data_IF_489841293159
#
_entry.id   IF_489841293159
#
_cell.length_a   1.000
_cell.length_b   1.000
_cell.length_c   1.000
_cell.angle_alpha   90.00
_cell.angle_beta   90.00
_cell.angle_gamma   90.00
#
_symmetry.space_group_name_H-M   'P 1'
#
loop_
_entity.id
_entity.type
_entity.pdbx_description
1 polymer ?
#
# COMPACT_ATOMS: atom_id res chain seq x y z
N UNK A 1 33.45 18.18 42.74
CA UNK A 1 34.56 19.55 41.80
C UNK A 1 33.44 19.63 40.65
N UNK A 2 32.90 20.98 40.76
CA UNK A 2 32.45 22.51 41.33
C UNK A 2 30.90 22.63 41.32
N UNK A 3 30.40 22.66 42.23
CA UNK A 3 28.80 23.54 42.18
C UNK A 3 29.53 25.23 42.55
N UNK A 4 28.46 26.53 41.93
CA UNK A 4 28.50 27.21 42.56
C UNK A 4 27.33 28.13 41.57
N UNK A 5 26.78 29.07 42.62
CA UNK A 5 25.31 29.09 43.40
C UNK A 5 24.23 30.24 43.24
N UNK A 6 23.39 29.70 43.64
CA UNK A 6 22.25 30.92 43.97
C UNK A 6 22.49 31.74 45.09
N UNK A 7 22.36 33.28 44.05
CA UNK A 7 22.66 34.54 45.11
C UNK A 7 21.04 35.37 44.67
N UNK A 8 20.39 35.45 45.97
CA UNK A 8 19.39 36.59 46.34
C UNK A 8 19.64 37.84 46.81
N UNK A 9 19.52 38.90 46.20
CA UNK A 9 19.77 39.89 46.66
C UNK A 9 18.02 41.02 46.82
N UNK A 10 18.05 41.07 48.21
CA UNK A 10 17.08 42.46 48.30
C UNK A 10 17.24 43.43 48.01
N UNK A 11 16.19 44.64 47.40
CA UNK A 11 16.57 45.60 47.38
C UNK A 11 15.03 46.69 47.64
N UNK A 12 15.02 47.23 48.84
CA UNK A 12 13.91 47.79 49.56
C UNK A 12 14.23 48.87 49.14
N UNK A 13 13.20 49.83 48.15
CA UNK A 13 12.95 51.12 47.83
C UNK A 13 11.41 51.46 47.79
N UNK A 14 11.06 52.46 48.69
CA UNK A 14 10.15 53.50 49.30
C UNK A 14 8.77 53.49 48.29
N UNK A 15 7.94 53.60 49.14
CA UNK A 15 6.59 53.78 48.70
C UNK A 15 6.14 55.00 47.90
N UNK A 16 6.03 55.18 47.20
CA UNK A 16 5.10 56.41 46.53
C UNK A 16 3.75 56.18 46.37
N UNK A 17 3.17 57.06 47.21
CA UNK A 17 1.91 57.18 47.17
C UNK A 17 0.76 57.88 46.12
N UNK A 18 0.83 57.08 45.16
CA UNK A 18 -0.34 58.06 44.32
C UNK A 18 0.02 57.44 42.75
N UNK A 19 -1.45 56.19 42.86
CA UNK A 19 -2.13 56.02 41.76
C UNK A 19 -2.86 54.87 42.03
N UNK A 20 -4.28 55.67 42.75
CA UNK A 20 -5.81 54.83 42.68
C UNK A 20 -6.40 55.53 41.33
N UNK A 21 -6.29 54.84 40.28
CA UNK A 21 -7.13 54.69 39.40
C UNK A 21 -6.48 52.99 38.39
N UNK A 22 -8.07 53.18 38.02
CA UNK A 22 -8.15 51.84 36.78
C UNK A 22 -7.76 49.89 37.32
N UNK A 23 -8.60 49.93 38.02
CA UNK A 23 -8.92 48.26 38.82
C UNK A 23 -10.37 48.21 38.18
N UNK A 24 -10.58 48.21 36.87
CA UNK A 24 -11.48 47.39 36.38
C UNK A 24 -11.61 45.92 36.29
N UNK A 25 -12.10 45.57 37.42
CA UNK A 25 -12.35 44.39 37.60
C UNK A 25 -13.05 43.45 36.76
N UNK A 26 -12.49 42.90 36.22
CA UNK A 26 -13.32 42.04 35.30
C UNK A 26 -14.26 41.15 35.91
N UNK A 27 -15.58 40.96 34.94
CA UNK A 27 -16.75 39.84 36.09
C UNK A 27 -16.59 38.80 35.41
N UNK A 28 -17.47 37.91 36.68
CA UNK A 28 -17.24 36.33 36.39
C UNK A 28 -17.47 35.67 35.04
N UNK A 29 -17.51 36.29 33.67
CA UNK A 29 -18.28 36.03 32.64
C UNK A 29 -16.64 36.17 31.93
N UNK A 30 -15.55 36.54 31.93
CA UNK A 30 -14.45 36.98 31.36
C UNK A 30 -13.72 35.41 31.61
N UNK A 31 -14.37 34.19 32.04
CA UNK A 31 -13.65 33.45 31.47
C UNK A 31 -13.87 32.33 30.64
N UNK A 32 -13.56 32.86 29.30
CA UNK A 32 -13.51 32.50 28.03
C UNK A 32 -12.60 30.80 28.20
N UNK A 33 -13.47 29.72 28.85
CA UNK A 33 -13.53 28.12 28.94
C UNK A 33 -12.88 28.25 27.50
N UNK A 34 -11.85 27.77 26.96
CA UNK A 34 -11.63 27.57 26.19
C UNK A 34 -11.97 26.19 25.74
N UNK A 35 -13.23 26.74 24.39
CA UNK A 35 -13.78 25.46 23.75
C UNK A 35 -12.52 24.59 22.83
N UNK A 36 -12.55 23.55 23.74
CA UNK A 36 -11.56 22.58 22.63
C UNK A 36 -11.77 22.56 21.26
N UNK A 37 -10.69 23.31 20.56
CA UNK A 37 -10.29 23.20 18.79
C UNK A 37 -11.12 22.08 18.82
N UNK A 38 -11.73 22.30 17.44
CA UNK A 38 -12.50 20.67 17.27
C UNK A 38 -11.08 20.24 16.34
N UNK A 39 -11.22 19.39 16.86
CA UNK A 39 -10.16 18.27 16.19
C UNK A 39 -9.68 17.79 14.91
N UNK A 40 -8.76 18.38 14.41
CA UNK A 40 -9.10 18.83 13.54
C UNK A 40 -9.54 17.85 11.84
N UNK A 41 -10.51 18.45 11.54
CA UNK A 41 -11.22 17.58 10.58
C UNK A 41 -10.44 16.13 9.75
N UNK A 42 -10.70 14.98 9.69
CA UNK A 42 -9.67 14.16 9.29
C UNK A 42 -9.45 14.38 7.35
N UNK A 43 -10.56 15.56 7.35
CA UNK A 43 -9.94 16.28 5.63
C UNK A 43 -8.30 16.86 5.55
N UNK A 44 -7.58 16.58 6.37
CA UNK A 44 -6.41 17.24 5.88
C UNK A 44 -5.14 16.13 5.62
N UNK A 45 -5.13 15.40 5.83
CA UNK A 45 -4.30 14.32 4.77
C UNK A 45 -4.48 14.47 3.43
N UNK A 46 -3.50 14.91 2.66
CA UNK A 46 -3.67 15.30 1.46
C UNK A 46 -3.63 13.84 0.53
N UNK A 47 -4.46 13.98 -0.63
CA UNK A 47 -4.71 12.32 -1.45
C UNK A 47 -3.37 11.79 -1.52
N UNK A 48 -2.12 12.18 -1.63
CA UNK A 48 -1.10 11.64 -2.12
C UNK A 48 -0.47 11.01 -0.52
N UNK A 49 -0.51 11.20 0.11
CA UNK A 49 0.12 10.86 1.74
C UNK A 49 -1.58 9.64 2.16
N UNK A 50 -2.27 9.85 2.14
CA UNK A 50 -3.43 8.76 1.85
C UNK A 50 -3.08 7.66 0.90
N UNK A 51 -3.06 7.94 -0.25
CA UNK A 51 -2.74 6.75 -0.86
C UNK A 51 -1.40 6.03 -1.39
N UNK A 52 -0.33 6.65 -0.39
CA UNK A 52 0.72 5.77 -0.08
C UNK A 52 0.35 4.77 1.43
N UNK A 53 -0.36 4.87 2.27
CA UNK A 53 -0.91 4.59 3.35
C UNK A 53 -0.53 2.83 3.33
N UNK A 54 -0.43 2.03 3.99
CA UNK A 54 -0.22 0.50 3.54
C UNK A 54 -2.04 0.32 4.58
N UNK A 55 -2.10 0.66 5.35
CA UNK A 55 -3.41 0.40 5.68
C UNK A 55 -4.56 0.40 4.44
N UNK A 56 -4.43 1.52 3.39
CA UNK A 56 -5.30 1.80 2.31
C UNK A 56 -4.43 0.46 1.32
N UNK A 57 -3.46 0.45 0.87
CA UNK A 57 -3.17 -0.47 0.10
C UNK A 57 -3.70 -2.15 0.87
N UNK A 58 -3.14 -2.48 2.15
CA UNK A 58 -4.06 -3.62 2.30
C UNK A 58 -5.86 -3.63 2.05
N UNK A 59 -6.26 -2.56 2.94
CA UNK A 59 -7.84 -2.31 1.96
C UNK A 59 -8.06 -2.75 0.53
N UNK A 60 -7.82 -2.25 -0.19
CA UNK A 60 -7.27 -2.51 -1.42
C UNK A 60 -6.65 -3.49 -2.35
N UNK A 61 -6.02 -4.67 -1.75
CA UNK A 61 -5.80 -5.91 -1.96
C UNK A 61 -6.75 -6.57 -1.60
N UNK A 62 -7.22 -6.88 0.12
CA UNK A 62 -8.05 -7.76 0.27
C UNK A 62 -8.89 -8.13 -0.65
N UNK A 63 -10.27 -7.50 -1.68
CA UNK A 63 -11.23 -7.72 -2.53
C UNK A 63 -10.75 -8.13 -3.10
N UNK A 64 -9.57 -7.94 -4.22
CA UNK A 64 -8.66 -8.44 -4.98
C UNK A 64 -8.30 -10.06 -4.94
N UNK A 65 -7.91 -10.16 -3.54
CA UNK A 65 -7.24 -11.62 -2.56
C UNK A 65 -8.70 -11.94 -2.80
N UNK A 66 -9.73 -11.73 -2.47
CA UNK A 66 -10.64 -12.65 -2.51
C UNK A 66 -11.58 -13.10 -3.31
N UNK A 67 -10.98 -12.32 -4.02
CA UNK A 67 -12.22 -12.65 -6.00
C UNK A 67 -11.29 -13.43 -6.65
N UNK A 68 -10.13 -13.36 -6.00
CA UNK A 68 -9.19 -14.45 -7.04
C UNK A 68 -9.10 -15.83 -6.08
N UNK A 69 -8.92 -15.53 -5.20
CA UNK A 69 -9.31 -17.42 -3.84
C UNK A 69 -10.46 -17.70 -4.25
N UNK A 70 -11.37 -17.51 -4.27
CA UNK A 70 -12.90 -17.91 -4.66
C UNK A 70 -12.94 -18.07 -6.26
N UNK A 71 -12.37 -17.20 -7.31
CA UNK A 71 -12.65 -17.77 -8.45
C UNK A 71 -11.50 -19.07 -8.90
N UNK A 72 -10.54 -19.03 -7.87
CA UNK A 72 -9.95 -20.94 -8.59
C UNK A 72 -10.26 -21.45 -8.38
N UNK A 73 -11.58 -21.76 -7.40
CA UNK A 73 -12.86 -23.02 -6.72
C UNK A 73 -13.36 -23.04 -8.29
N UNK A 74 -13.57 -22.10 -8.81
CA UNK A 74 -14.77 -21.90 -10.68
C UNK A 74 -13.73 -22.27 -11.55
N UNK A 75 -12.49 -22.30 -11.59
CA UNK A 75 -11.89 -22.26 -13.20
C UNK A 75 -11.50 -23.85 -12.50
N UNK A 76 -11.36 -24.51 -13.98
CA UNK A 76 -10.62 -25.48 -14.09
C UNK A 76 -8.87 -26.06 -13.99
N UNK A 77 -8.37 -24.95 -13.34
CA UNK A 77 -7.65 -25.20 -12.75
C UNK A 77 -7.11 -24.27 -12.99
N UNK A 78 -6.86 -23.25 -13.58
CA UNK A 78 -6.38 -22.67 -14.75
C UNK A 78 -6.13 -21.24 -12.93
N UNK A 79 -4.72 -20.88 -12.98
CA UNK A 79 -3.95 -20.02 -11.76
C UNK A 79 -2.81 -19.03 -12.22
N UNK A 80 -2.71 -17.67 -11.86
CA UNK A 80 -1.64 -16.73 -12.57
C UNK A 80 -0.13 -17.73 -12.35
N UNK A 81 0.26 -17.54 -13.32
CA UNK A 81 1.84 -18.51 -13.56
C UNK A 81 2.63 -17.69 -11.57
N UNK A 82 2.43 -16.72 -11.21
CA UNK A 82 3.33 -16.04 -10.08
C UNK A 82 2.35 -16.97 -8.75
N UNK A 83 1.41 -17.71 -8.82
CA UNK A 83 0.50 -18.29 -7.75
C UNK A 83 0.96 -19.90 -7.95
N UNK A 84 2.67 -20.06 -6.95
CA UNK A 84 3.06 -21.36 -6.81
C UNK A 84 2.63 -21.31 -5.39
N UNK A 85 1.87 -20.37 -4.59
CA UNK A 85 1.46 -20.95 -3.42
C UNK A 85 0.03 -21.81 -3.46
N UNK A 86 -0.68 -21.25 -3.86
CA UNK A 86 -1.63 -21.82 -4.12
C UNK A 86 -1.88 -23.57 -4.36
N UNK A 87 -1.29 -23.89 -5.66
CA UNK A 87 -1.03 -25.04 -6.11
C UNK A 87 -0.02 -25.84 -4.52
N UNK A 88 0.58 -25.60 -4.02
CA UNK A 88 1.42 -26.06 -2.62
C UNK A 88 0.67 -26.20 -1.84
N UNK A 89 -0.30 -25.26 -1.70
CA UNK A 89 -1.26 -25.11 -0.49
C UNK A 89 -2.35 -26.58 -0.65
N UNK A 90 -2.94 -26.45 -1.92
CA UNK A 90 -3.61 -27.71 -2.27
C UNK A 90 -2.90 -29.15 -2.51
N UNK A 91 -1.47 -29.41 -2.64
CA UNK A 91 -1.14 -30.72 -2.34
C UNK A 91 -0.94 -30.95 -0.35
N UNK A 92 -0.59 -29.79 0.04
CA UNK A 92 -0.76 -30.08 1.16
C UNK A 92 -1.94 -30.17 2.28
N UNK A 93 -2.85 -29.59 1.57
CA UNK A 93 -4.39 -29.74 2.01
C UNK A 93 -5.07 -31.04 1.66
N UNK A 94 -4.04 -31.80 0.89
CA UNK A 94 -4.73 -32.91 0.31
C UNK A 94 -6.15 -32.71 -0.73
N UNK A 95 -6.11 -31.61 -1.45
CA UNK A 95 -7.42 -31.56 -2.14
C UNK A 95 -8.65 -30.39 -1.51
N UNK A 96 -8.56 -30.56 -0.07
CA UNK A 96 -9.23 -30.17 0.84
C UNK A 96 -10.28 -28.99 0.53
N UNK A 97 -10.89 -28.10 -0.16
CA UNK A 97 -11.31 -26.76 -0.41
C UNK A 97 -11.78 -26.67 0.91
N UNK A 98 -12.25 -26.78 1.75
CA UNK A 98 -12.88 -26.10 3.19
C UNK A 98 -11.38 -26.07 4.22
N UNK A 99 -10.65 -26.84 3.84
CA UNK A 99 -9.65 -26.43 4.32
C UNK A 99 -8.51 -24.96 3.75
N UNK A 100 -8.42 -25.16 2.70
CA UNK A 100 -8.04 -23.83 1.68
C UNK A 100 -8.91 -22.83 2.24
N UNK A 101 -10.06 -22.91 1.93
CA UNK A 101 -11.04 -21.58 2.66
C UNK A 101 -10.39 -21.16 3.80
N UNK A 102 -10.71 -22.54 4.72
CA UNK A 102 -10.22 -21.78 6.13
C UNK A 102 -9.14 -21.22 6.36
N UNK A 103 -7.80 -21.63 5.94
CA UNK A 103 -6.76 -20.71 5.65
C UNK A 103 -7.17 -19.61 4.71
N UNK A 104 -7.44 -19.37 3.71
CA UNK A 104 -7.59 -17.92 3.20
C UNK A 104 -8.31 -17.13 3.95
N UNK A 105 -9.86 -17.52 4.53
CA UNK A 105 -10.06 -16.51 5.52
C UNK A 105 -9.05 -16.31 6.33
N UNK A 106 -8.47 -16.81 7.29
CA UNK A 106 -7.22 -16.59 8.33
C UNK A 106 -6.42 -15.65 7.70
N UNK A 107 -5.66 -15.71 6.38
CA UNK A 107 -5.08 -14.43 6.17
C UNK A 107 -6.24 -13.06 6.00
N UNK A 108 -7.59 -13.27 5.46
CA UNK A 108 -8.20 -12.14 5.64
C UNK A 108 -8.23 -11.53 6.64
N UNK A 109 -8.76 -12.28 7.46
CA UNK A 109 -8.65 -11.75 9.12
C UNK A 109 -7.13 -11.39 9.64
N UNK A 110 -5.95 -11.55 9.11
CA UNK A 110 -4.79 -11.48 9.73
C UNK A 110 -4.59 -9.59 8.69
N UNK A 111 -5.06 -10.07 7.51
CA UNK A 111 -5.05 -8.55 6.81
C UNK A 111 -5.42 -7.45 7.69
N UNK A 112 -6.70 -7.78 8.19
CA UNK A 112 -7.69 -6.95 8.68
C UNK A 112 -7.34 -6.49 10.14
N UNK A 113 -7.08 -7.37 10.76
CA UNK A 113 -6.23 -7.13 12.24
C UNK A 113 -5.50 -6.18 11.99
N UNK A 114 -4.17 -6.40 10.86
CA UNK A 114 -3.00 -5.70 10.76
C UNK A 114 -3.62 -4.48 10.29
N UNK A 115 -4.44 -4.19 9.42
CA UNK A 115 -5.01 -2.81 8.74
C UNK A 115 -5.66 -2.35 10.07
N UNK A 116 -6.22 -2.41 11.16
CA UNK A 116 -6.91 -1.80 12.53
C UNK A 116 -5.75 -1.56 13.40
N UNK A 117 -4.99 -2.40 13.50
CA UNK A 117 -4.06 -2.34 14.72
C UNK A 117 -2.88 -1.43 14.23
N UNK A 118 -2.30 -1.30 13.31
CA UNK A 118 -1.66 0.11 12.64
C UNK A 118 -1.81 1.25 12.97
N UNK A 119 -0.65 2.10 14.03
CA UNK A 119 -1.15 3.28 14.26
C UNK A 119 -0.74 4.23 14.03
N UNK A 120 -1.46 5.57 13.68
CA UNK A 120 -0.63 6.44 12.92
C UNK A 120 -0.59 6.98 11.19
N UNK A 121 -1.82 5.78 11.26
CA UNK A 121 -1.61 5.87 9.45
C UNK A 121 -2.98 6.30 9.41
N UNK A 122 -3.20 7.23 8.20
CA UNK A 122 -4.35 7.75 7.81
C UNK A 122 -5.21 6.61 7.29
N UNK A 123 -6.44 7.16 8.05
CA UNK A 123 -7.74 5.92 7.86
C UNK A 123 -7.76 6.07 6.42
N UNK A 124 -8.28 4.43 5.71
CA UNK A 124 -9.39 4.61 5.05
C UNK A 124 -10.38 5.37 4.52
N UNK A 125 -10.05 6.42 3.49
CA UNK A 125 -11.80 6.67 3.44
C UNK A 125 -12.24 6.09 1.97
N UNK A 126 -13.59 5.99 1.50
CA UNK A 126 -13.74 5.38 0.39
C UNK A 126 -14.22 6.24 -0.65
N UNK A 127 -13.71 7.34 -0.39
CA UNK A 127 -13.31 8.58 -1.61
C UNK A 127 -11.65 8.65 -1.95
N UNK A 128 -10.54 8.34 -1.07
CA UNK A 128 -9.59 8.26 -1.36
C UNK A 128 -9.24 6.56 -1.90
N UNK A 129 -9.51 5.97 -1.50
CA UNK A 129 -10.25 4.23 -2.33
C UNK A 129 -10.79 4.52 -3.54
N UNK A 130 -11.44 5.08 -3.97
CA UNK A 130 -12.82 5.23 -5.00
C UNK A 130 -11.30 6.14 -6.03
N UNK A 131 -10.76 6.91 -5.86
CA UNK A 131 -10.01 7.80 -6.90
C UNK A 131 -8.89 6.97 -6.95
N UNK A 132 -7.98 6.09 -5.81
CA UNK A 132 -6.62 5.35 -6.61
C UNK A 132 -7.57 4.25 -7.66
N UNK A 133 -8.79 3.79 -7.35
CA UNK A 133 -9.33 2.79 -7.98
C UNK A 133 -9.50 3.27 -9.04
N UNK A 134 -9.39 4.40 -9.51
CA UNK A 134 -10.58 5.08 -10.70
C UNK A 134 -8.92 5.74 -11.67
N UNK A 135 -7.97 6.13 -11.18
CA UNK A 135 -6.67 6.64 -11.31
C UNK A 135 -5.87 5.00 -11.56
N UNK A 136 -6.39 4.09 -11.14
CA UNK A 136 -5.71 2.72 -11.60
C UNK A 136 -6.17 1.85 -12.83
N UNK A 137 -7.37 2.71 -13.14
CA UNK A 137 -8.63 1.67 -14.24
C UNK A 137 -7.61 3.01 -15.55
N UNK A 138 -7.27 3.59 -15.51
CA UNK A 138 -6.97 4.79 -16.21
C UNK A 138 -5.74 4.91 -16.61
N UNK A 139 -4.97 4.32 -15.42
CA UNK A 139 -3.59 4.00 -15.92
C UNK A 139 -3.55 2.21 -16.77
N UNK A 140 -4.36 1.50 -16.04
CA UNK A 140 -4.50 -0.08 -16.60
C UNK A 140 -4.66 0.16 -18.05
N UNK A 141 -5.81 0.63 -18.49
CA UNK A 141 -6.63 0.58 -20.01
C UNK A 141 -5.72 1.41 -20.61
N UNK A 142 -4.89 2.54 -20.38
CA UNK A 142 -3.42 3.52 -20.84
C UNK A 142 -2.81 2.50 -21.39
N UNK A 143 -1.95 1.89 -20.44
CA UNK A 143 -0.73 1.08 -20.43
C UNK A 143 -0.91 -0.23 -21.55
N UNK A 144 -2.30 -0.99 -20.96
CA UNK A 144 -2.78 -1.91 -21.53
C UNK A 144 -3.01 -1.75 -23.55
N UNK A 145 -3.72 -0.67 -23.32
CA UNK A 145 -3.83 0.01 -25.01
C UNK A 145 -2.52 0.01 -25.59
N UNK A 146 -1.11 1.22 -24.60
CA UNK A 146 -0.08 1.23 -25.42
C UNK A 146 0.95 -0.46 -25.35
N UNK A 147 1.20 -1.21 -24.92
CA UNK A 147 1.85 -2.57 -25.28
C UNK A 147 1.15 -3.14 -26.23
N UNK A 148 -0.13 -3.25 -26.58
CA UNK A 148 -0.78 -4.25 -27.44
C UNK A 148 -0.78 -2.94 -28.82
N UNK A 149 -0.70 -1.69 -28.63
CA UNK A 149 -0.06 -0.94 -29.81
C UNK A 149 1.07 -0.79 -29.88
N UNK A 150 2.49 -1.08 -29.30
CA UNK A 150 4.03 -1.49 -29.52
C UNK A 150 4.10 -3.05 -29.81
N UNK A 151 3.39 -3.88 -29.15
CA UNK A 151 3.86 -5.22 -29.81
C UNK A 151 2.92 -5.55 -31.22
N UNK A 152 2.11 -4.50 -31.49
CA UNK A 152 1.98 -4.46 -33.23
C UNK A 152 2.97 -4.02 -34.31
N UNK A 153 2.97 -3.03 -33.67
CA UNK A 153 4.27 -2.12 -34.05
C UNK A 153 5.34 -3.00 -34.89
N UNK A 154 6.18 -4.40 -33.66
CA UNK A 154 6.72 -5.16 -33.95
C UNK A 154 6.87 -6.50 -34.92
N UNK A 155 5.35 -6.87 -35.02
CA UNK A 155 5.48 -7.98 -35.70
C UNK A 155 4.44 -8.62 -34.97
N UNK A 156 4.43 -8.47 -32.72
CA UNK A 156 3.82 -9.22 -32.48
C UNK A 156 2.29 -9.25 -32.23
N UNK A 157 1.84 -10.30 -32.95
CA UNK A 157 0.24 -10.39 -31.98
C UNK A 157 -0.08 -10.51 -30.97
N UNK A 158 -0.56 -9.62 -30.21
CA UNK A 158 -1.33 -10.25 -28.78
C UNK A 158 -2.19 -11.78 -29.10
N UNK A 159 -1.84 -13.03 -27.79
CA UNK A 159 -2.71 -14.18 -28.49
C UNK A 159 -4.13 -13.72 -27.55
N UNK A 160 -4.96 -14.21 -28.29
CA UNK A 160 -6.39 -14.04 -28.47
C UNK A 160 -6.70 -14.30 -27.42
N UNK A 161 -8.13 -14.17 -27.05
CA UNK A 161 -8.43 -14.68 -25.98
C UNK A 161 -9.16 -16.07 -26.61
N UNK A 162 -8.28 -16.96 -25.62
CA UNK A 162 -8.47 -18.57 -25.93
C UNK A 162 -9.61 -18.69 -24.36
N UNK A 163 -9.54 -18.78 -23.78
CA UNK A 163 -10.67 -18.52 -22.48
C UNK A 163 -11.17 -17.95 -22.20
N UNK A 164 -12.00 -18.52 -21.45
CA UNK A 164 -13.44 -17.71 -21.09
C UNK A 164 -13.28 -16.54 -20.46
N UNK A 165 -14.45 -15.55 -20.33
CA UNK A 165 -14.51 -14.78 -19.86
C UNK A 165 -14.21 -14.60 -18.49
N UNK A 166 -14.71 -15.85 -17.66
CA UNK A 166 -14.05 -15.88 -16.36
C UNK A 166 -12.82 -16.08 -15.63
N UNK A 167 -12.13 -17.45 -16.52
CA UNK A 167 -10.73 -17.47 -16.48
C UNK A 167 -10.03 -16.11 -17.06
N UNK A 168 -10.22 -15.45 -17.78
CA UNK A 168 -9.41 -14.37 -17.41
C UNK A 168 -9.63 -13.35 -16.61
N UNK A 169 -10.84 -12.72 -15.97
CA UNK A 169 -10.76 -12.31 -14.82
C UNK A 169 -10.02 -12.88 -13.79
N UNK A 170 -10.48 -13.69 -13.20
CA UNK A 170 -9.59 -14.75 -12.32
C UNK A 170 -7.89 -14.56 -12.46
N UNK A 171 -7.67 -14.75 -13.24
CA UNK A 171 -6.09 -14.66 -13.81
C UNK A 171 -5.63 -13.16 -13.82
N UNK A 172 -6.45 -12.37 -14.21
CA UNK A 172 -6.11 -10.78 -13.79
C UNK A 172 -6.11 -10.79 -12.75
N UNK A 173 -7.27 -10.91 -12.21
CA UNK A 173 -7.02 -10.72 -10.38
C UNK A 173 -5.96 -11.37 -9.62
N UNK A 174 -5.45 -12.76 -10.02
CA UNK A 174 -4.38 -12.92 -9.58
C UNK A 174 -2.94 -12.52 -9.82
N UNK A 175 -2.38 -11.85 -11.08
CA UNK A 175 -1.81 -11.18 -11.65
C UNK A 175 -1.28 -10.26 -10.99
N UNK A 176 -2.96 -9.34 -10.80
CA UNK A 176 -2.50 -7.97 -9.75
C UNK A 176 -1.83 -8.23 -8.64
N UNK A 177 -2.28 -9.60 -8.15
CA UNK A 177 -1.90 -9.84 -6.26
C UNK A 177 -0.70 -10.33 -6.27
N UNK A 178 -0.05 -11.30 -7.13
CA UNK A 178 0.58 -12.52 -6.47
C UNK A 178 2.35 -11.75 -7.95
N UNK A 179 1.63 -10.46 -9.10
CA UNK A 179 3.14 -10.40 -9.72
C UNK A 179 3.47 -9.62 -8.99
N UNK A 180 2.46 -8.79 -8.56
CA UNK A 180 3.01 -7.37 -7.73
C UNK A 180 4.03 -7.64 -6.85
N UNK A 181 3.34 -9.01 -6.27
CA UNK A 181 4.11 -9.17 -4.37
C UNK A 181 5.25 -9.49 -5.44
N UNK A 182 5.37 -10.52 -6.00
CA UNK A 182 6.82 -11.44 -6.88
C UNK A 182 8.05 -10.54 -7.18
N UNK A 183 7.07 -9.92 -8.27
CA UNK A 183 8.55 -8.84 -9.53
C UNK A 183 8.48 -7.23 -8.08
N UNK A 184 7.36 -6.81 -8.14
CA UNK A 184 7.85 -5.83 -7.47
C UNK A 184 8.03 -5.22 -6.03
N UNK A 185 7.44 -6.27 -5.29
CA UNK A 185 7.67 -6.17 -3.99
C UNK A 185 8.65 -6.61 -3.74
N UNK A 186 9.05 -8.60 -3.75
CA UNK A 186 9.93 -8.84 -3.45
C UNK A 186 11.40 -9.22 -4.40
N UNK A 187 11.16 -8.89 -5.46
CA UNK A 187 12.33 -8.83 -6.07
C UNK A 187 13.02 -7.79 -6.92
N UNK A 188 12.21 -6.64 -7.32
CA UNK A 188 12.81 -5.20 -7.24
C UNK A 188 13.27 -4.60 -5.99
N UNK A 189 12.60 -4.83 -4.88
CA UNK A 189 13.44 -4.09 -3.56
C UNK A 189 14.31 -5.37 -3.44
N UNK A 190 14.78 -6.53 -3.65
CA UNK A 190 15.41 -7.27 -3.43
C UNK A 190 16.94 -6.62 -4.38
N UNK A 191 16.67 -6.53 -5.44
CA UNK A 191 17.62 -6.00 -6.34
C UNK A 191 17.83 -4.67 -6.50
N UNK A 192 17.21 -3.90 -5.77
CA UNK A 192 17.67 -2.13 -5.30
C UNK A 192 18.37 -2.29 -3.92
N UNK A 193 18.22 -3.24 -3.10
CA UNK A 193 18.65 -3.40 -1.88
C UNK A 193 20.18 -4.73 -2.21
N UNK A 194 20.31 -5.17 -2.95
CA UNK A 194 21.72 -5.73 -3.48
C UNK A 194 22.19 -4.99 -4.46
N UNK A 195 22.17 -4.48 -5.39
CA UNK A 195 22.82 -3.18 -5.66
C UNK A 195 23.44 -2.10 -5.19
N UNK A 196 22.74 -1.35 -4.26
CA UNK A 196 22.92 -0.39 -3.04
C UNK A 196 23.98 -1.72 -2.37
N UNK A 197 24.03 -2.78 -1.94
CA UNK A 197 25.07 -3.28 -1.03
C UNK A 197 26.34 -3.48 -2.07
N UNK A 198 26.39 -3.50 -3.54
CA UNK A 198 27.33 -3.92 -4.30
C UNK A 198 28.36 -2.04 -4.95
N UNK A 199 27.44 -1.09 -4.00
CA UNK A 199 28.00 0.11 -4.10
C UNK A 199 27.10 1.47 -5.39
N UNK A 200 26.34 0.65 -5.84
CA UNK A 200 25.39 1.37 -6.97
C UNK A 200 24.79 2.04 -6.63
N UNK A 201 24.62 3.37 -7.22
CA UNK A 201 23.28 4.55 -6.86
C UNK A 201 22.71 4.77 -7.59
N UNK A 202 21.56 5.70 -7.61
CA UNK A 202 21.19 6.51 -8.35
C UNK A 202 20.79 5.88 -9.78
N UNK A 203 20.54 6.45 -11.04
CA UNK A 203 19.91 6.06 -12.22
C UNK A 203 20.69 4.76 -12.71
N UNK A 204 22.11 4.83 -12.60
CA UNK A 204 22.54 3.32 -13.22
C UNK A 204 21.69 2.32 -11.97
N UNK A 205 21.97 2.28 -11.19
CA UNK A 205 20.94 0.95 -10.00
C UNK A 205 19.63 0.93 -10.79
N UNK A 206 18.44 2.24 -10.81
CA UNK A 206 17.44 1.82 -10.98
C UNK A 206 17.49 1.16 -12.36
N UNK A 207 17.94 1.91 -13.76
CA UNK A 207 17.83 1.19 -14.60
C UNK A 207 18.30 -0.36 -14.84
N UNK A 208 19.72 -0.82 -13.87
CA UNK A 208 19.71 -2.07 -14.22
C UNK A 208 18.77 -2.91 -12.99
N UNK A 209 18.15 -2.35 -12.09
CA UNK A 209 16.99 -3.03 -11.13
C UNK A 209 15.56 -3.54 -12.39
N UNK A 210 15.52 -2.61 -12.85
CA UNK A 210 13.86 -2.26 -13.66
C UNK A 210 14.59 -3.25 -14.85
N UNK A 211 16.06 -3.17 -15.73
CA UNK A 211 15.79 -4.26 -16.62
C UNK A 211 16.65 -5.49 -15.94
N UNK A 212 16.66 -5.97 -14.82
CA UNK A 212 17.16 -7.37 -15.02
C UNK A 212 15.44 -7.73 -14.19
N UNK A 213 14.76 -6.66 -13.57
CA UNK A 213 13.04 -6.92 -12.99
C UNK A 213 12.30 -7.50 -14.14
N UNK A 214 12.78 -6.63 -15.65
CA UNK A 214 11.93 -7.09 -16.78
C UNK A 214 12.36 -7.91 -17.45
N UNK A 215 13.63 -8.45 -17.06
CA UNK A 215 14.14 -9.62 -18.55
C UNK A 215 13.28 -10.96 -17.41
N UNK A 216 13.32 -10.63 -15.95
CA UNK A 216 12.96 -11.80 -14.92
C UNK A 216 11.53 -12.52 -15.40
N UNK A 217 10.85 -11.16 -15.22
CA UNK A 217 9.05 -10.86 -15.49
C UNK A 217 8.76 -11.90 -16.86
N UNK A 218 9.59 -11.39 -17.99
CA UNK A 218 9.31 -11.38 -19.10
C UNK A 218 9.81 -12.84 -19.31
N UNK A 219 10.84 -13.65 -18.99
CA UNK A 219 11.34 -15.07 -19.37
C UNK A 219 9.93 -16.01 -18.02
N UNK A 220 9.80 -15.32 -17.00
CA UNK A 220 8.91 -16.52 -16.46
C UNK A 220 6.84 -16.13 -16.98
N UNK A 221 6.63 -15.60 -18.56
CA UNK A 221 5.72 -16.10 -19.22
C UNK A 221 6.35 -16.98 -20.47
N UNK A 222 7.31 -17.51 -20.14
CA UNK A 222 7.88 -18.45 -21.28
C UNK A 222 8.25 -20.17 -20.23
N UNK A 223 8.10 -21.02 -20.69
CA UNK A 223 8.82 -22.22 -21.01
C UNK A 223 9.91 -22.28 -20.99
N UNK A 224 10.81 -23.21 -19.53
CA UNK A 224 10.16 -23.65 -18.77
C UNK A 224 10.23 -22.42 -17.59
N UNK A 225 10.34 -21.65 -17.35
CA UNK A 225 10.69 -20.78 -15.57
C UNK A 225 9.07 -20.35 -15.53
N UNK A 226 8.25 -20.14 -16.47
CA UNK A 226 6.77 -20.15 -16.18
C UNK A 226 5.80 -20.05 -17.26
N UNK A 227 4.77 -21.51 -17.12
CA UNK A 227 4.57 -21.83 -18.02
C UNK A 227 2.82 -21.45 -17.67
N UNK A 228 2.50 -19.94 -18.38
CA UNK A 228 1.01 -20.19 -19.03
C UNK A 228 1.26 -20.70 -19.97
N UNK A 229 0.71 -22.05 -20.08
CA UNK A 229 0.06 -22.61 -21.12
C UNK A 229 -1.29 -21.91 -21.93
N UNK A 230 -1.18 -21.33 -22.62
CA UNK A 230 -2.11 -20.14 -23.37
C UNK A 230 -3.54 -21.08 -23.90
#
# INVERSE_FOLDING_TARGET
MIRRPIGRVWGDGLLDSNETDDLEVGGPDDLEVPTPEPEGSPARVGYFKASKSLVNSLLLVTPVFVLYQLGILTTDGWRNGADFVTSQLFVWLNGSAAAYLAINVGIVVAMVITARLLPGHARPTATVAGLVVAESVIYATFMGGLINWVLRQIGLDPPGLSMSVLDNIVLSLGAGAYEELVFRLLLLTGLFWLGKKLGLKGIPLALAAFAINGVIFSAFHYPPFGGDEW
#
